data_IF_641789701904
#
_entry.id   IF_641789701904
#
_cell.length_a   1.000
_cell.length_b   1.000
_cell.length_c   1.000
_cell.angle_alpha   90.00
_cell.angle_beta   90.00
_cell.angle_gamma   90.00
#
_symmetry.space_group_name_H-M   'P 1'
#
loop_
_entity.id
_entity.type
_entity.pdbx_description
1 polymer ?
#
# COMPACT_ATOMS: atom_id res chain seq x y z
N UNK A 1 6.89 -19.33 6.75
CA UNK A 1 7.00 -17.90 6.24
C UNK A 1 7.56 -17.04 5.13
N UNK A 2 8.55 -16.92 4.64
CA UNK A 2 8.95 -16.60 3.10
C UNK A 2 7.65 -16.66 2.17
N UNK A 3 7.34 -18.11 2.05
CA UNK A 3 6.63 -18.13 1.27
C UNK A 3 4.97 -17.95 1.08
N UNK A 4 4.89 -17.85 2.52
CA UNK A 4 3.29 -17.57 2.90
C UNK A 4 3.12 -16.10 2.91
N UNK A 5 4.17 -15.05 3.25
CA UNK A 5 4.15 -13.52 2.61
C UNK A 5 3.90 -13.30 1.30
N UNK A 6 4.69 -14.16 0.09
CA UNK A 6 4.72 -13.99 -1.17
C UNK A 6 3.39 -14.58 -1.36
N UNK A 7 2.40 -15.42 -1.08
CA UNK A 7 1.06 -15.81 -1.80
C UNK A 7 0.29 -14.35 -1.15
N UNK A 8 0.66 -14.21 0.04
CA UNK A 8 -0.31 -12.95 0.12
C UNK A 8 -0.08 -11.70 -0.53
N UNK A 9 0.94 -11.44 -0.61
CA UNK A 9 1.65 -10.00 -1.76
C UNK A 9 1.06 -11.02 -3.25
N UNK A 10 0.82 -11.57 -3.57
CA UNK A 10 0.34 -12.13 -5.42
C UNK A 10 -1.37 -11.76 -5.30
N UNK A 11 -1.88 -12.01 -3.90
CA UNK A 11 -3.32 -11.31 -4.19
C UNK A 11 -3.37 -10.24 -4.10
N UNK A 12 -2.52 -9.18 -3.64
CA UNK A 12 -2.37 -8.22 -3.34
C UNK A 12 -2.42 -7.41 -5.17
N UNK A 13 -3.26 -6.19 -5.13
CA UNK A 13 -3.01 -5.76 -6.51
C UNK A 13 -2.05 -4.76 -6.60
N UNK A 14 -1.06 -5.75 -7.63
CA UNK A 14 0.02 -5.35 -7.85
C UNK A 14 0.70 -4.21 -8.19
N UNK A 15 0.65 -3.71 -7.11
CA UNK A 15 1.28 -1.91 -6.80
C UNK A 15 -0.12 -1.09 -7.30
N UNK A 16 -1.17 -1.64 -7.60
CA UNK A 16 -2.39 -0.95 -7.71
C UNK A 16 -2.96 -0.16 -6.24
N UNK A 17 -2.68 1.21 -5.92
CA UNK A 17 -3.62 1.56 -4.69
C UNK A 17 -5.32 1.38 -5.07
N UNK A 18 -6.06 1.28 -3.98
CA UNK A 18 -7.23 1.34 -3.92
C UNK A 18 -8.00 1.81 -2.38
N UNK A 19 -9.12 2.26 -2.49
CA UNK A 19 -9.67 2.80 -0.53
C UNK A 19 -9.07 2.29 0.67
N UNK A 20 -8.87 0.77 0.21
CA UNK A 20 -8.21 0.22 1.66
C UNK A 20 -6.87 -0.21 1.25
N UNK A 21 -5.96 0.03 -0.07
CA UNK A 21 -4.69 -0.53 -0.23
C UNK A 21 -3.70 0.80 -0.71
N UNK A 22 -2.65 0.79 0.22
CA UNK A 22 -1.78 2.45 -0.06
C UNK A 22 -0.20 1.27 0.19
N UNK A 23 0.09 2.39 -1.06
CA UNK A 23 1.71 1.65 -0.81
C UNK A 23 2.48 2.86 -0.95
N UNK A 24 3.53 2.45 0.05
CA UNK A 24 4.68 3.30 0.43
C UNK A 24 6.21 2.57 0.31
N UNK A 25 7.29 3.38 -0.20
CA UNK A 25 8.17 2.82 -0.47
C UNK A 25 9.32 2.74 0.34
N UNK A 26 8.80 3.86 1.65
CA UNK A 26 9.62 3.85 3.01
C UNK A 26 11.38 3.22 2.66
N UNK A 27 11.89 3.38 1.92
CA UNK A 27 13.41 2.85 2.45
C UNK A 27 13.84 2.96 3.32
N UNK A 28 14.46 3.94 3.81
CA UNK A 28 15.08 4.67 5.08
C UNK A 28 14.50 5.08 6.07
N UNK A 29 13.20 5.84 5.87
CA UNK A 29 12.35 6.41 7.05
C UNK A 29 11.17 5.86 6.82
N UNK A 30 9.96 6.41 7.32
CA UNK A 30 8.56 6.35 7.48
C UNK A 30 8.16 7.60 6.49
N UNK A 31 7.21 7.52 5.30
CA UNK A 31 6.89 8.31 4.49
C UNK A 31 6.00 9.62 5.98
N UNK A 32 6.29 10.67 5.83
CA UNK A 32 5.81 11.40 6.40
C UNK A 32 3.83 11.63 6.38
N UNK A 33 3.55 10.77 5.38
CA UNK A 33 1.93 10.90 5.01
C UNK A 33 1.24 9.48 6.03
N UNK A 34 1.91 8.98 6.58
CA UNK A 34 2.06 7.89 6.66
C UNK A 34 0.92 8.19 7.99
N UNK A 35 0.81 9.04 8.84
CA UNK A 35 -0.51 9.02 10.25
C UNK A 35 -1.75 9.72 9.14
N UNK A 36 -1.97 10.02 7.98
CA UNK A 36 -3.02 10.62 7.47
C UNK A 36 -3.54 9.38 6.59
N UNK A 37 -2.57 8.84 6.17
CA UNK A 37 -3.27 7.24 5.28
C UNK A 37 -3.52 6.20 6.60
N UNK A 38 -3.10 6.26 7.72
CA UNK A 38 -3.78 5.71 9.18
C UNK A 38 -5.06 6.10 9.35
N UNK A 39 -4.97 7.17 9.59
CA UNK A 39 -5.99 8.02 9.91
C UNK A 39 -7.56 8.18 9.12
N UNK A 40 -7.19 7.82 7.95
CA UNK A 40 -8.06 8.11 6.93
C UNK A 40 -8.98 6.31 6.70
N UNK A 41 -8.01 5.38 6.94
CA UNK A 41 -8.39 3.62 7.34
C UNK A 41 -9.02 3.47 8.45
N UNK A 42 -8.80 4.21 9.84
CA UNK A 42 -9.39 3.91 10.62
C UNK A 42 -10.44 4.41 10.52
N UNK A 43 -10.78 5.75 9.90
CA UNK A 43 -12.08 6.53 9.80
C UNK A 43 -13.44 5.36 8.77
N UNK A 44 -13.05 4.53 8.19
CA UNK A 44 -13.56 3.73 7.30
C UNK A 44 -13.69 2.52 7.40
N UNK A 45 -13.46 1.61 6.78
CA UNK A 45 -13.45 0.11 7.37
C UNK A 45 -12.33 -0.30 7.59
N UNK A 46 -11.34 -0.17 7.23
CA UNK A 46 -9.96 -0.24 7.91
C UNK A 46 -8.87 -0.38 6.37
N UNK A 47 -7.79 -0.67 6.56
CA UNK A 47 -7.19 -1.35 5.40
C UNK A 47 -5.86 -1.80 5.42
N UNK A 48 -4.85 -1.88 4.46
CA UNK A 48 -3.83 -2.38 4.27
C UNK A 48 -2.66 -1.38 4.05
N UNK A 49 -1.33 -1.12 4.72
CA UNK A 49 -0.20 -0.02 4.16
C UNK A 49 0.49 -0.99 3.56
N UNK A 50 1.19 -0.89 2.68
CA UNK A 50 2.00 -1.87 2.16
C UNK A 50 3.98 -0.65 2.33
N UNK A 51 4.30 -1.11 3.24
CA UNK A 51 5.72 -0.28 3.20
C UNK A 51 6.80 -0.72 2.49
N UNK A 52 7.36 -0.41 2.20
CA UNK A 52 8.66 -1.30 1.01
C UNK A 52 8.59 -1.61 -0.20
N UNK A 53 7.11 -0.75 -0.63
CA UNK A 53 6.73 -1.34 -2.17
C UNK A 53 6.70 0.00 -2.66
N UNK A 54 7.04 0.04 -3.78
CA UNK A 54 6.80 1.40 -4.75
C UNK A 54 4.86 1.07 -5.40
N UNK A 55 4.54 2.05 -5.73
CA UNK A 55 2.98 2.02 -5.87
C UNK A 55 3.33 2.45 -8.05
N UNK A 56 2.45 1.49 -8.35
CA UNK A 56 2.46 1.55 -10.00
C UNK A 56 1.50 2.65 -10.35
N UNK A 57 2.32 3.54 -11.47
CA UNK A 57 0.94 4.94 -11.37
C UNK A 57 0.67 4.40 -12.79
N UNK A 58 -1.11 4.20 -13.10
CA UNK A 58 -1.49 4.23 -14.08
C UNK A 58 -1.48 5.49 -14.85
N UNK A 59 -1.26 5.99 -16.09
CA UNK A 59 -1.38 6.97 -16.90
C UNK A 59 -2.86 7.02 -17.61
N UNK A 60 -4.32 7.64 -17.13
CA UNK A 60 -5.02 7.40 -18.30
C UNK A 60 -4.87 8.49 -19.17
N UNK A 61 -4.19 9.37 -19.44
CA UNK A 61 -3.85 10.37 -20.66
C UNK A 61 -3.27 9.48 -22.16
N UNK A 62 -3.23 8.33 -22.08
CA UNK A 62 -2.57 7.95 -23.22
C UNK A 62 -3.78 7.14 -24.47
#
# INVERSE_FOLDING_TARGET
MKEEIKKRIKILPNGYESYQIEYKLCEKKLSKDIWETVSAFSNTIGGIILLGYKKRRINIYR
#
